data_IF_782920742142
#
_entry.id   IF_782920742142
#
_cell.length_a   1.000
_cell.length_b   1.000
_cell.length_c   1.000
_cell.angle_alpha   90.00
_cell.angle_beta   90.00
_cell.angle_gamma   90.00
#
_symmetry.space_group_name_H-M   'P 1'
#
loop_
_entity.id
_entity.type
_entity.pdbx_description
1 polymer ?
#
# COMPACT_ATOMS: atom_id res chain seq x y z
N UNK A 1 -19.48 15.87 -24.88
CA UNK A 1 -18.78 15.32 -24.47
C UNK A 1 -19.48 14.47 -23.53
N UNK A 2 -20.01 12.94 -23.88
CA UNK A 2 -21.49 12.58 -22.49
C UNK A 2 -20.46 11.93 -21.22
N UNK A 3 -20.90 12.52 -20.51
CA UNK A 3 -20.25 11.67 -19.39
C UNK A 3 -21.03 10.35 -18.53
N UNK A 4 -19.81 9.37 -18.90
CA UNK A 4 -20.59 7.89 -18.91
C UNK A 4 -20.72 7.69 -17.45
N UNK A 5 -21.81 8.03 -16.53
CA UNK A 5 -22.23 7.84 -15.70
C UNK A 5 -22.31 6.28 -14.81
N UNK A 6 -21.70 5.92 -14.52
CA UNK A 6 -21.37 4.48 -13.50
C UNK A 6 -22.22 4.20 -13.01
N UNK A 7 -23.21 2.80 -13.53
CA UNK A 7 -24.28 2.59 -12.86
C UNK A 7 -24.05 2.15 -11.69
N UNK A 8 -25.35 2.16 -10.82
CA UNK A 8 -25.43 1.98 -9.31
C UNK A 8 -25.41 0.76 -9.36
N UNK A 9 -24.69 0.16 -10.11
CA UNK A 9 -24.36 -1.69 -9.62
C UNK A 9 -22.69 -1.54 -9.83
N UNK A 10 -22.33 -0.60 -10.72
CA UNK A 10 -20.56 -0.69 -10.55
C UNK A 10 -20.28 0.16 -9.70
N UNK A 11 -21.14 1.29 -8.95
CA UNK A 11 -20.39 1.83 -8.04
C UNK A 11 -20.35 0.70 -6.51
N UNK A 12 -21.54 0.31 -6.61
CA UNK A 12 -21.43 -0.97 -5.54
C UNK A 12 -20.68 -2.44 -5.13
N UNK A 13 -19.98 -2.48 -6.87
CA UNK A 13 -18.88 -3.62 -7.05
C UNK A 13 -17.64 -2.75 -7.26
N UNK A 14 -17.44 -1.58 -7.20
CA UNK A 14 -16.56 -0.25 -6.66
C UNK A 14 -16.10 -0.50 -5.39
N UNK A 15 -17.10 -0.33 -4.37
CA UNK A 15 -17.19 -0.23 -2.94
C UNK A 15 -16.33 -1.45 -2.23
N UNK A 16 -17.54 -2.62 -2.66
CA UNK A 16 -17.22 -3.67 -2.37
C UNK A 16 -15.59 -4.51 -2.19
N UNK A 17 -15.19 -3.93 -2.99
CA UNK A 17 -13.77 -4.17 -3.91
C UNK A 17 -12.49 -3.13 -2.83
N UNK A 18 -13.29 -1.84 -2.47
CA UNK A 18 -11.92 -0.79 -1.80
C UNK A 18 -12.18 -1.64 -0.52
N UNK A 19 -13.91 -1.71 0.26
CA UNK A 19 -13.81 -2.42 1.50
C UNK A 19 -12.42 -3.70 2.21
N UNK A 20 -12.01 -4.30 1.14
CA UNK A 20 -11.02 -5.40 1.16
C UNK A 20 -9.59 -4.66 1.49
N UNK A 21 -9.30 -3.63 1.28
CA UNK A 21 -8.01 -2.82 1.32
C UNK A 21 -8.12 -1.80 1.81
N UNK A 22 -6.88 -1.53 3.47
CA UNK A 22 -6.78 -0.42 3.72
C UNK A 22 -6.17 0.79 2.69
N UNK A 23 -6.53 1.67 2.86
CA UNK A 23 -6.08 3.03 1.61
C UNK A 23 -5.40 3.96 2.90
N UNK A 24 -4.38 4.32 2.22
CA UNK A 24 -3.54 5.62 3.06
C UNK A 24 -3.32 6.36 1.89
N UNK A 25 -3.01 7.44 2.32
CA UNK A 25 -2.61 9.18 1.32
C UNK A 25 -1.22 9.34 2.12
N UNK A 26 -0.29 9.11 1.35
CA UNK A 26 1.12 9.24 1.69
C UNK A 26 1.88 10.80 0.49
N UNK A 27 2.50 11.52 1.63
CA UNK A 27 3.12 12.80 0.94
C UNK A 27 4.69 12.19 0.71
N UNK A 28 5.17 12.51 -0.76
CA UNK A 28 6.32 11.82 -0.41
C UNK A 28 6.99 13.60 -1.08
N UNK A 29 8.26 13.69 -0.87
CA UNK A 29 9.63 14.72 -1.16
C UNK A 29 9.14 15.22 -2.53
N UNK A 30 9.33 15.85 -3.29
CA UNK A 30 9.26 15.93 -4.19
C UNK A 30 10.50 15.26 -5.48
N UNK A 31 10.05 14.69 -6.00
CA UNK A 31 11.32 13.94 -7.03
C UNK A 31 11.70 12.33 -6.40
N UNK A 32 10.66 12.53 -5.10
CA UNK A 32 10.95 10.79 -4.82
C UNK A 32 10.37 9.54 -5.55
N UNK A 33 8.83 10.33 -6.41
CA UNK A 33 8.29 9.50 -7.71
C UNK A 33 9.18 9.05 -8.49
N UNK A 34 9.87 10.28 -9.24
CA UNK A 34 10.89 10.23 -10.37
C UNK A 34 11.92 9.21 -9.97
N UNK A 35 12.35 9.37 -8.71
CA UNK A 35 13.68 8.49 -8.47
C UNK A 35 13.13 7.17 -8.13
N UNK A 36 11.81 6.88 -7.77
CA UNK A 36 11.62 5.82 -7.59
C UNK A 36 11.60 4.88 -8.82
N UNK A 37 10.60 5.16 -9.88
CA UNK A 37 10.70 5.10 -11.35
C UNK A 37 12.58 4.71 -11.65
N UNK A 38 12.97 5.28 -11.63
CA UNK A 38 14.45 5.65 -12.28
C UNK A 38 14.98 4.25 -11.37
N UNK A 39 14.62 4.03 -10.74
CA UNK A 39 15.61 2.61 -10.01
C UNK A 39 14.43 1.53 -10.53
N UNK A 40 13.80 1.45 -11.32
CA UNK A 40 13.02 0.54 -11.91
C UNK A 40 12.32 0.27 -11.15
N UNK A 41 11.52 0.81 -10.47
CA UNK A 41 10.21 0.47 -9.46
C UNK A 41 9.06 0.43 -10.20
N UNK A 42 8.11 -1.11 -11.12
CA UNK A 42 7.13 -1.16 -11.83
C UNK A 42 6.22 -0.38 -11.51
N UNK A 43 5.94 -0.65 -10.22
CA UNK A 43 4.61 0.06 -9.14
C UNK A 43 4.93 0.05 -7.73
N UNK A 44 4.76 1.58 -7.53
CA UNK A 44 4.98 2.30 -6.13
C UNK A 44 4.53 1.20 -5.38
N UNK A 45 2.58 1.09 -5.28
CA UNK A 45 1.85 0.14 -4.60
C UNK A 45 2.51 -1.18 -3.87
N UNK A 46 3.20 -2.10 -5.26
CA UNK A 46 3.95 -3.07 -4.95
C UNK A 46 5.46 -2.60 -3.96
N UNK A 47 6.01 -1.26 -4.12
CA UNK A 47 7.08 -1.21 -3.76
C UNK A 47 7.05 -0.82 -2.30
N UNK A 48 5.69 -0.11 -1.77
CA UNK A 48 5.39 0.04 -0.69
C UNK A 48 4.99 -1.19 0.58
N UNK A 49 4.49 -2.09 -0.19
CA UNK A 49 3.68 -3.09 0.21
C UNK A 49 4.78 -3.78 0.56
N UNK A 50 5.66 -4.23 -0.29
CA UNK A 50 7.42 -4.95 0.19
C UNK A 50 7.79 -4.41 1.22
N UNK A 51 8.05 -3.09 1.17
CA UNK A 51 8.80 -2.10 2.45
C UNK A 51 7.96 -2.41 3.74
N UNK A 52 6.35 -2.18 3.61
CA UNK A 52 6.14 -2.47 5.30
C UNK A 52 5.77 -4.02 5.65
N UNK A 53 6.00 -4.73 4.53
CA UNK A 53 5.98 -6.35 4.81
C UNK A 53 7.17 -6.72 5.61
N UNK A 54 8.77 -6.22 4.95
CA UNK A 54 9.73 -6.82 5.44
C UNK A 54 10.20 -6.19 6.38
N UNK A 55 9.63 -4.45 7.47
CA UNK A 55 9.69 -3.82 8.36
C UNK A 55 8.82 -4.33 9.24
N UNK A 56 7.38 -5.04 8.97
CA UNK A 56 6.89 -5.96 10.03
C UNK A 56 7.64 -7.15 10.31
N UNK A 57 8.30 -8.04 8.96
CA UNK A 57 9.17 -9.01 10.07
C UNK A 57 9.73 -9.31 10.55
N UNK A 58 10.82 -8.21 10.37
CA UNK A 58 12.07 -6.96 11.14
C UNK A 58 11.67 -7.71 12.62
N UNK A 59 10.65 -6.66 12.81
CA UNK A 59 10.09 -6.03 14.40
C UNK A 59 9.44 -7.46 15.30
N UNK A 60 9.17 -8.50 13.92
CA UNK A 60 8.85 -9.51 14.74
C UNK A 60 9.90 -10.32 14.92
N UNK A 61 10.80 -10.93 13.92
CA UNK A 61 12.52 -11.25 14.73
C UNK A 61 12.90 -10.10 15.81
N UNK A 62 12.60 -9.08 16.36
CA UNK A 62 13.55 -8.71 17.58
C UNK A 62 11.90 -8.72 18.28
N UNK A 63 10.69 -9.21 18.51
CA UNK A 63 9.75 -9.11 19.70
C UNK A 63 9.89 -10.63 20.30
N UNK A 64 10.69 -11.46 19.35
CA UNK A 64 10.46 -12.83 19.76
C UNK A 64 11.69 -13.30 20.90
N UNK A 65 12.41 -12.27 21.16
CA UNK A 65 13.38 -12.40 22.20
C UNK A 65 13.04 -11.86 23.50
N UNK A 66 12.33 -11.01 23.27
CA UNK A 66 12.11 -10.43 25.26
C UNK A 66 10.94 -11.34 25.46
N UNK A 67 10.49 -12.30 25.07
CA UNK A 67 9.78 -13.10 26.36
C UNK A 67 10.40 -14.66 26.67
N UNK A 68 11.72 -14.13 27.25
CA UNK A 68 11.73 -15.38 28.27
C UNK A 68 12.76 -14.65 29.43
N UNK A 69 11.73 -14.04 30.43
CA UNK A 69 12.41 -14.22 31.95
C UNK A 69 10.72 -13.41 32.52
N UNK A 70 10.02 -14.26 32.96
CA UNK A 70 9.41 -13.75 34.81
C UNK A 70 8.86 -14.86 34.90
#
# INVERSE_FOLDING_TARGET
MSKKETSNAQKKAMKKYEDKFDTISIRFPKGTIELLHEHGVESINAYVNKLIEAEILKKKDSDDSESTEK
#
